data_IF_015089410514
#
_entry.id   IF_015089410514
#
_cell.length_a   1.000
_cell.length_b   1.000
_cell.length_c   1.000
_cell.angle_alpha   90.00
_cell.angle_beta   90.00
_cell.angle_gamma   90.00
#
_symmetry.space_group_name_H-M   'P 1'
#
loop_
_entity.id
_entity.type
_entity.pdbx_description
1 polymer ?
#
# COMPACT_ATOMS: atom_id res chain seq x y z
N UNK A 1 -16.25 -10.08 16.33
CA UNK A 1 -16.75 -10.61 15.25
C UNK A 1 -16.85 -9.11 14.27
N UNK A 2 -15.49 -8.77 13.64
CA UNK A 2 -15.48 -8.08 12.29
C UNK A 2 -16.24 -8.28 11.07
N UNK A 3 -17.83 -7.68 10.72
CA UNK A 3 -18.79 -8.33 10.21
C UNK A 3 -17.84 -8.64 8.82
N UNK A 4 -16.94 -7.81 8.39
CA UNK A 4 -16.21 -7.92 6.92
C UNK A 4 -15.16 -8.12 7.07
N UNK A 5 -14.70 -10.07 6.13
CA UNK A 5 -13.17 -9.97 6.06
C UNK A 5 -13.24 -9.63 5.26
N UNK A 6 -12.57 -8.43 4.46
CA UNK A 6 -11.69 -7.81 3.66
C UNK A 6 -10.42 -9.09 2.71
N UNK A 7 -10.91 -9.55 1.72
CA UNK A 7 -9.58 -10.52 1.51
C UNK A 7 -8.29 -9.13 0.66
N UNK A 8 -8.85 -8.28 0.15
CA UNK A 8 -7.94 -6.91 -0.31
C UNK A 8 -8.29 -5.67 0.76
N UNK A 9 -7.04 -5.39 0.71
CA UNK A 9 -7.53 -3.65 1.38
C UNK A 9 -6.57 -2.91 0.47
N UNK A 10 -7.57 -2.23 -0.02
CA UNK A 10 -7.10 -1.01 -1.23
C UNK A 10 -6.97 0.24 -0.67
N UNK A 11 -6.07 1.30 -0.76
CA UNK A 11 -5.81 2.09 0.26
C UNK A 11 -5.23 3.44 -0.35
N UNK A 12 -5.62 4.83 -0.54
CA UNK A 12 -4.82 5.78 -0.72
C UNK A 12 -4.72 6.79 0.38
N UNK A 13 -3.93 7.42 0.02
CA UNK A 13 -3.32 8.71 1.34
C UNK A 13 -4.62 9.58 1.38
N UNK A 14 -4.99 10.10 3.02
CA UNK A 14 -4.09 10.78 3.48
C UNK A 14 -3.74 10.16 4.90
N UNK A 15 -2.64 9.91 5.18
CA UNK A 15 -2.38 9.69 7.12
C UNK A 15 -3.45 8.47 7.99
N UNK A 16 -4.45 8.84 7.80
CA UNK A 16 -5.57 7.85 8.18
C UNK A 16 -5.71 6.58 8.04
N UNK A 17 -4.68 5.96 6.82
CA UNK A 17 -4.37 4.91 6.13
C UNK A 17 -3.34 3.53 6.68
N UNK A 18 -3.05 4.48 7.46
CA UNK A 18 -1.50 3.79 8.26
C UNK A 18 -2.02 3.09 9.49
N UNK A 19 -3.07 3.48 10.37
CA UNK A 19 -3.31 2.83 11.38
C UNK A 19 -4.29 1.56 10.61
N UNK A 20 -5.22 1.83 9.46
CA UNK A 20 -5.80 0.20 9.26
C UNK A 20 -4.81 -0.34 8.49
N UNK A 21 -4.11 0.15 8.04
CA UNK A 21 -2.69 -1.03 7.39
C UNK A 21 -2.32 -1.33 8.22
N UNK A 22 -1.71 -1.09 9.55
CA UNK A 22 -1.01 -1.51 10.59
C UNK A 22 -2.09 -2.44 11.08
N UNK A 23 -3.38 -2.44 11.28
CA UNK A 23 -3.97 -2.97 11.75
C UNK A 23 -4.40 -4.56 11.55
N UNK A 24 -4.91 -4.02 9.84
CA UNK A 24 -4.41 -5.68 9.01
C UNK A 24 -3.23 -6.32 9.10
N UNK A 25 -2.13 -5.92 9.05
CA UNK A 25 -0.88 -6.54 9.15
C UNK A 25 -0.40 -7.01 10.23
N UNK A 26 -1.18 -6.78 11.10
CA UNK A 26 -1.40 -7.26 12.37
C UNK A 26 -2.02 -8.12 12.66
N UNK A 27 -3.08 -8.47 12.24
CA UNK A 27 -3.96 -9.29 12.42
C UNK A 27 -3.53 -10.38 10.85
N UNK A 28 -2.95 -10.37 10.40
CA UNK A 28 -1.73 -11.15 9.12
C UNK A 28 -0.59 -11.93 9.69
N UNK A 29 0.27 -11.04 10.38
CA UNK A 29 1.01 -11.51 11.74
C UNK A 29 0.46 -13.03 12.63
N UNK A 30 -0.33 -12.72 12.61
CA UNK A 30 -1.07 -13.49 13.93
C UNK A 30 -1.79 -14.67 13.14
N UNK A 31 -1.88 -15.06 11.63
CA UNK A 31 -2.33 -15.87 11.16
C UNK A 31 -4.03 -15.89 10.88
N UNK A 32 -4.36 -15.26 11.67
CA UNK A 32 -6.17 -14.80 11.47
C UNK A 32 -6.45 -14.95 10.33
N UNK A 33 -6.43 -13.76 9.22
CA UNK A 33 -6.71 -13.38 8.02
C UNK A 33 -5.34 -13.07 7.06
N UNK A 34 -5.57 -14.02 5.81
CA UNK A 34 -4.76 -13.46 4.72
C UNK A 34 -5.67 -12.25 4.19
N UNK A 35 -4.90 -10.73 4.19
CA UNK A 35 -5.85 -9.82 3.79
C UNK A 35 -4.49 -9.24 2.84
N UNK A 36 -4.49 -9.36 1.65
CA UNK A 36 -4.07 -8.77 0.41
C UNK A 36 -3.95 -7.24 0.92
N UNK A 37 -2.79 -6.21 1.15
CA UNK A 37 -2.91 -4.57 1.50
C UNK A 37 -2.30 -4.20 -0.25
N UNK A 38 -2.91 -3.42 -0.48
CA UNK A 38 -2.71 -2.57 -1.53
C UNK A 38 -2.81 -1.10 -1.39
N UNK A 39 -1.50 -0.34 -1.76
CA UNK A 39 -1.51 1.03 -1.33
C UNK A 39 -1.17 1.33 -2.58
N UNK A 40 -2.21 2.28 -2.96
CA UNK A 40 -2.35 3.25 -4.26
C UNK A 40 -1.83 5.18 -3.77
N UNK A 41 -0.52 4.86 -4.34
CA UNK A 41 -0.31 6.09 -4.37
C UNK A 41 -0.72 7.48 -5.27
N UNK A 42 -1.01 8.66 -4.99
CA UNK A 42 -1.65 9.69 -5.25
C UNK A 42 -1.18 9.97 -6.83
N UNK A 43 -1.99 10.45 -7.70
CA UNK A 43 -1.37 10.66 -8.89
C UNK A 43 -0.69 12.08 -8.52
N UNK A 44 -1.28 13.21 -8.14
CA UNK A 44 -0.05 14.46 -8.14
C UNK A 44 1.30 14.13 -7.57
N UNK A 45 1.59 12.61 -7.04
CA UNK A 45 3.11 12.62 -6.49
C UNK A 45 3.89 12.27 -7.75
N UNK A 46 4.77 12.58 -8.67
CA UNK A 46 5.36 12.31 -9.95
C UNK A 46 6.65 11.82 -9.42
N UNK A 47 7.28 13.08 -8.52
CA UNK A 47 9.38 12.62 -8.53
C UNK A 47 9.63 11.97 -6.89
N UNK A 48 8.60 12.24 -5.77
CA UNK A 48 8.36 11.38 -4.69
C UNK A 48 6.94 10.53 -4.28
N UNK A 49 7.50 9.89 -3.39
CA UNK A 49 6.38 9.26 -2.49
C UNK A 49 5.99 9.54 -1.33
N UNK A 50 4.46 10.03 -1.30
CA UNK A 50 3.95 10.98 -0.29
C UNK A 50 4.87 10.27 1.26
N UNK A 51 4.02 11.02 1.97
CA UNK A 51 5.08 10.16 3.50
C UNK A 51 4.48 9.17 3.69
N UNK A 52 3.20 8.83 3.70
CA UNK A 52 2.52 7.66 4.12
C UNK A 52 2.92 6.42 3.24
N UNK A 53 3.18 6.80 1.99
CA UNK A 53 3.63 6.00 1.22
C UNK A 53 5.24 5.28 0.87
N UNK A 54 5.80 6.14 1.50
CA UNK A 54 6.92 6.55 2.25
C UNK A 54 7.57 5.27 3.47
N UNK A 55 6.41 5.88 4.35
CA UNK A 55 6.44 4.82 5.57
C UNK A 55 6.24 3.38 5.10
N UNK A 56 5.16 3.00 4.42
CA UNK A 56 4.52 2.08 4.25
C UNK A 56 5.35 0.81 3.22
N UNK A 57 5.98 1.81 2.20
CA UNK A 57 7.35 1.31 1.49
C UNK A 57 8.58 0.57 2.67
N UNK A 58 8.90 1.81 3.59
CA UNK A 58 10.29 1.44 4.19
C UNK A 58 9.84 0.34 5.15
N UNK A 59 8.64 0.63 5.65
CA UNK A 59 8.20 -0.51 6.66
C UNK A 59 7.64 -2.09 6.68
N UNK A 60 7.65 -2.06 4.98
CA UNK A 60 7.13 -3.09 4.47
C UNK A 60 5.58 -3.75 4.59
N UNK A 61 4.91 -2.66 5.32
CA UNK A 61 3.43 -2.94 6.10
C UNK A 61 2.48 -3.14 4.78
N UNK A 62 2.79 -2.81 3.48
CA UNK A 62 2.34 -2.95 1.72
C UNK A 62 2.67 -3.96 1.55
N UNK A 63 1.42 -5.24 0.72
CA UNK A 63 1.87 -6.23 -0.39
C UNK A 63 2.72 -5.37 -1.41
N UNK A 64 1.80 -4.25 -2.22
CA UNK A 64 2.00 -4.48 -3.55
C UNK A 64 1.94 -1.92 -3.17
N UNK A 65 2.26 -1.66 -3.79
CA UNK A 65 2.61 -0.34 -3.98
C UNK A 65 2.20 0.13 -5.79
N UNK A 66 0.99 0.89 -5.82
CA UNK A 66 0.51 1.15 -6.85
C UNK A 66 1.61 2.40 -7.05
N UNK A 67 2.19 2.88 -8.35
CA UNK A 67 2.51 4.11 -9.08
C UNK A 67 2.25 4.28 -10.36
N UNK A 68 1.94 5.82 -10.71
CA UNK A 68 1.18 6.10 -11.88
C UNK A 68 2.40 6.55 -12.85
N UNK A 69 3.45 6.98 -12.66
CA UNK A 69 4.46 7.39 -12.78
C UNK A 69 6.00 6.55 -13.20
N UNK A 70 6.20 6.00 -14.07
CA UNK A 70 7.61 5.61 -14.71
C UNK A 70 9.10 6.30 -13.55
N UNK A 71 9.25 7.28 -13.45
CA UNK A 71 9.96 8.01 -12.35
C UNK A 71 10.15 7.48 -11.21
N UNK A 72 8.76 7.30 -10.61
CA UNK A 72 8.64 6.67 -9.01
C UNK A 72 9.12 5.16 -9.32
N UNK A 73 8.78 4.47 -9.85
CA UNK A 73 8.89 3.29 -10.28
C UNK A 73 10.42 2.76 -10.29
N UNK A 74 11.62 3.73 -11.23
CA UNK A 74 13.26 3.80 -11.38
C UNK A 74 13.50 4.31 -10.04
N UNK A 75 12.91 5.15 -8.96
CA UNK A 75 13.48 5.38 -7.72
C UNK A 75 13.03 4.39 -6.56
N UNK A 76 12.03 3.98 -6.62
CA UNK A 76 11.33 2.79 -5.93
C UNK A 76 11.02 1.22 -6.43
N UNK A 77 12.16 1.08 -6.71
CA UNK A 77 11.95 -0.63 -7.50
C UNK A 77 10.97 -1.24 -7.37
N UNK A 78 10.84 -1.51 -5.54
CA UNK A 78 9.72 -2.45 -5.45
C UNK A 78 8.15 -1.85 -5.26
N UNK A 79 7.91 -0.61 -5.84
CA UNK A 79 6.51 -0.14 -6.51
C UNK A 79 6.09 -0.84 -7.63
N UNK A 80 4.77 -1.02 -8.49
CA UNK A 80 4.42 -1.77 -9.54
C UNK A 80 3.80 -0.76 -9.85
N UNK A 81 3.97 -0.45 -11.24
CA UNK A 81 3.54 1.07 -12.40
C UNK A 81 2.27 0.46 -12.36
N UNK A 82 1.61 1.74 -12.87
CA UNK A 82 -0.31 0.82 -13.20
C UNK A 82 -0.33 0.55 -14.92
N UNK A 83 1.02 1.26 -15.58
CA UNK A 83 0.96 -0.11 -17.05
C UNK A 83 1.47 -1.11 -17.10
N UNK A 84 2.02 -1.75 -16.06
CA UNK A 84 2.53 -3.22 -15.99
C UNK A 84 1.46 -3.76 -15.12
N UNK A 85 0.45 -3.20 -14.21
CA UNK A 85 -0.89 -4.65 -14.22
C UNK A 85 -1.77 -4.70 -15.38
N UNK A 86 -1.90 -5.89 -15.40
CA UNK A 86 -2.34 -6.48 -16.65
C UNK A 86 -4.14 -7.64 -16.27
#
# INVERSE_FOLDING_TARGET
>A
MMRSSPDLLLVNGPGSCIPVVFAAAFFDMIRLRDTVVIYEESICRVESLSLSGSILYFLGLADDIVVQWKQLKEKYPRTTLISDLK
#
